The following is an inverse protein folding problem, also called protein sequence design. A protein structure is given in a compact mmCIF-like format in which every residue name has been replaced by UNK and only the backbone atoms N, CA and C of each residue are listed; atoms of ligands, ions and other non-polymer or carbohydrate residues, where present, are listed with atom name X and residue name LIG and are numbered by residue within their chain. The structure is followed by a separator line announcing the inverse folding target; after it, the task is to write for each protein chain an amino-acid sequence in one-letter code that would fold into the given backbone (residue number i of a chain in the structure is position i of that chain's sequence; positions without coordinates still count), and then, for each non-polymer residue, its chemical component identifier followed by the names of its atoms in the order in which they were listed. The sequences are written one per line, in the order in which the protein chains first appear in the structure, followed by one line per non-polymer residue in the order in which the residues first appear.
data_IF_873118837663
#
_entry.id   IF_873118837663
#
_cell.length_a   1.000
_cell.length_b   1.000
_cell.length_c   1.000
_cell.angle_alpha   90.00
_cell.angle_beta   90.00
_cell.angle_gamma   90.00
#
_symmetry.space_group_name_H-M   'P 1'
#
loop_
_entity.id
_entity.type
_entity.pdbx_description
1 polymer ?
#
# COMPACT_ATOMS: atom_id res chain seq x y z
N UNK A 1 -0.46 5.33 2.63
CA UNK A 1 0.50 5.91 2.23
C UNK A 1 1.20 7.19 3.14
N UNK A 2 2.38 6.89 3.64
CA UNK A 2 2.89 8.18 4.23
C UNK A 2 4.07 9.09 3.22
N UNK A 3 3.66 10.47 3.51
CA UNK A 3 4.37 11.77 3.38
C UNK A 3 4.99 12.43 4.12
N UNK A 4 5.81 13.24 3.87
CA UNK A 4 5.61 14.49 4.47
C UNK A 4 6.39 15.69 3.57
N UNK A 5 5.72 17.29 4.19
CA UNK A 5 5.93 18.10 2.88
C UNK A 5 7.85 18.92 3.49
N UNK A 6 8.41 19.78 2.62
CA UNK A 6 9.51 20.49 2.88
C UNK A 6 9.88 21.09 4.45
N UNK A 7 8.73 21.27 4.98
CA UNK A 7 8.78 21.89 6.53
C UNK A 7 8.25 21.14 7.71
N UNK A 8 8.96 19.53 7.37
CA UNK A 8 8.92 18.36 7.70
C UNK A 8 7.33 17.83 8.40
N UNK A 9 5.93 18.72 8.10
CA UNK A 9 5.00 18.15 8.01
C UNK A 9 4.47 17.10 7.57
N UNK A 10 4.11 15.72 8.26
CA UNK A 10 3.61 14.42 8.13
C UNK A 10 2.46 14.53 7.84
N UNK A 11 2.21 13.52 6.91
CA UNK A 11 0.92 13.59 6.21
C UNK A 11 0.73 11.71 6.06
N UNK A 12 -0.71 11.46 6.96
CA UNK A 12 -0.71 9.92 6.24
C UNK A 12 -1.85 9.73 5.45
N UNK A 13 -2.50 8.91 4.28
CA UNK A 13 -3.55 8.63 3.59
C UNK A 13 -4.07 6.93 3.30
N UNK A 14 -4.87 6.87 3.88
CA UNK A 14 -5.42 5.41 3.17
C UNK A 14 -5.65 5.41 1.73
N UNK A 15 -5.18 5.00 1.17
CA UNK A 15 -5.35 4.55 -0.31
C UNK A 15 -5.82 2.94 -0.74
N UNK A 16 -7.02 2.45 -1.70
CA UNK A 16 -7.13 1.43 -1.67
C UNK A 16 -6.76 0.60 -3.08
N UNK A 17 -6.37 1.98 -4.08
CA UNK A 17 -6.23 1.42 -5.40
C UNK A 17 -4.38 1.17 -5.64
N UNK A 18 -3.92 0.39 -5.12
CA UNK A 18 -2.88 0.39 -4.79
C UNK A 18 -2.14 -0.90 -6.23
N UNK A 19 -1.38 -0.85 -6.89
CA UNK A 19 -1.01 -1.74 -7.83
C UNK A 19 0.28 -2.19 -8.07
N UNK A 20 0.60 -3.77 -8.94
CA UNK A 20 1.94 -3.75 -8.79
C UNK A 20 2.10 -3.53 -10.87
N UNK A 21 3.27 -2.92 -11.10
CA UNK A 21 3.32 -2.49 -12.46
C UNK A 21 4.75 -3.06 -12.84
N UNK A 22 5.49 -3.75 -12.07
CA UNK A 22 6.66 -4.47 -12.56
C UNK A 22 7.91 -4.71 -11.51
N UNK A 23 8.30 -5.91 -12.09
CA UNK A 23 9.12 -6.55 -10.48
C UNK A 23 10.53 -6.36 -11.03
N UNK A 24 10.97 -5.90 -12.29
CA UNK A 24 12.34 -5.54 -12.66
C UNK A 24 12.86 -4.12 -13.77
N UNK A 25 12.39 -3.14 -13.22
CA UNK A 25 12.86 -2.68 -11.69
C UNK A 25 11.25 -2.80 -11.09
N UNK A 26 11.34 -2.72 -9.72
CA UNK A 26 10.32 -3.07 -8.78
C UNK A 26 9.46 -2.07 -9.24
N UNK A 27 8.06 -1.78 -9.40
CA UNK A 27 7.06 -0.47 -9.31
C UNK A 27 6.46 -0.93 -8.82
N UNK A 28 5.17 -0.23 -8.08
CA UNK A 28 4.22 0.29 -7.64
C UNK A 28 3.16 1.73 -7.98
N UNK A 29 1.96 1.10 -8.43
CA UNK A 29 1.17 2.34 -8.31
C UNK A 29 -0.30 2.99 -7.88
N UNK A 30 -0.64 3.55 -7.30
CA UNK A 30 -1.67 3.90 -6.74
C UNK A 30 -2.30 5.16 -7.65
N UNK A 31 -3.82 5.18 -7.47
CA UNK A 31 -4.90 5.84 -7.82
C UNK A 31 -5.11 7.17 -7.05
N UNK A 32 -4.62 8.51 -7.37
CA UNK A 32 -4.76 9.81 -6.48
C UNK A 32 -6.59 10.13 -7.06
N UNK A 33 -7.76 10.49 -6.36
CA UNK A 33 -8.74 11.30 -6.56
C UNK A 33 -8.30 12.62 -7.13
N UNK A 34 -9.53 13.03 -7.90
CA UNK A 34 -9.48 14.75 -8.59
C UNK A 34 -9.14 15.92 -7.20
N UNK A 35 -8.53 16.88 -7.43
CA UNK A 35 -8.33 17.52 -6.58
C UNK A 35 -9.11 18.66 -6.44
N UNK A 36 -9.87 18.73 -7.73
CA UNK A 36 -11.15 19.83 -7.40
C UNK A 36 -11.46 20.71 -6.99
N UNK A 37 -12.26 20.20 -5.55
CA UNK A 37 -12.62 20.13 -4.71
C UNK A 37 -11.97 20.04 -3.22
N UNK A 38 -10.90 19.36 -3.03
CA UNK A 38 -10.45 18.81 -1.78
C UNK A 38 -8.85 18.82 -2.02
N UNK A 39 -8.18 19.29 -1.23
CA UNK A 39 -6.92 19.40 -1.59
C UNK A 39 -5.98 18.02 -1.36
N UNK A 40 -4.97 17.98 -2.11
CA UNK A 40 -4.73 16.17 -1.71
C UNK A 40 -2.75 16.42 -1.31
N UNK A 41 -2.53 17.15 -0.19
CA UNK A 41 -1.32 16.89 0.56
C UNK A 41 -0.61 15.89 0.12
N UNK A 42 -1.14 14.50 -0.32
CA UNK A 42 -0.31 13.40 -0.69
C UNK A 42 0.29 13.98 -1.87
N UNK A 43 0.02 13.94 -2.61
CA UNK A 43 0.06 14.82 -4.18
C UNK A 43 1.18 15.72 -3.71
N UNK A 44 0.99 16.79 -2.72
CA UNK A 44 2.01 17.77 -2.95
C UNK A 44 3.38 17.52 -2.61
N UNK A 45 3.05 16.83 -1.18
CA UNK A 45 4.21 16.40 -0.68
C UNK A 45 5.16 15.60 -1.62
N UNK A 46 4.70 14.20 -2.19
CA UNK A 46 5.33 13.33 -3.42
C UNK A 46 5.90 14.39 -4.73
N UNK A 47 5.41 15.05 -5.17
CA UNK A 47 5.39 16.40 -6.08
C UNK A 47 6.68 17.02 -5.46
N UNK A 48 6.93 17.80 -4.25
CA UNK A 48 7.72 18.86 -3.50
C UNK A 48 9.20 17.36 -3.35
N UNK A 49 8.84 16.52 -2.86
CA UNK A 49 9.84 15.42 -1.92
C UNK A 49 10.66 14.63 -2.80
N UNK A 50 9.86 13.52 -3.58
CA UNK A 50 9.78 12.83 -4.73
C UNK A 50 9.82 11.09 -4.02
N UNK A 51 9.62 11.37 -2.81
CA UNK A 51 9.80 10.29 -1.68
C UNK A 51 8.57 9.47 -0.98
N UNK A 52 8.06 8.55 -1.07
CA UNK A 52 6.73 8.50 -0.45
C UNK A 52 6.48 6.83 0.57
N UNK A 53 6.24 6.20 1.58
CA UNK A 53 5.97 5.10 1.90
C UNK A 53 4.29 4.52 1.85
N UNK A 54 5.15 2.82 1.45
CA UNK A 54 3.25 2.63 1.02
C UNK A 54 3.42 1.76 2.63
N UNK A 55 2.56 1.62 2.88
CA UNK A 55 2.13 0.88 4.45
C UNK A 55 1.00 -0.15 4.53
N UNK A 56 1.19 -1.12 4.33
CA UNK A 56 -0.03 -2.75 4.41
C UNK A 56 -0.87 -1.86 5.95
N UNK A 57 -1.92 -2.31 6.13
CA UNK A 57 -2.64 -2.03 7.36
C UNK A 57 -2.57 -3.11 7.92
N UNK A 58 -2.42 -3.07 9.31
CA UNK A 58 -2.45 -4.64 10.51
C UNK A 58 -3.80 -4.97 10.69
N UNK A 59 -4.46 -5.66 11.25
CA UNK A 59 -5.95 -5.84 11.62
C UNK A 59 -6.32 -5.19 12.84
N UNK A 60 -5.38 -5.11 13.77
CA UNK A 60 -5.69 -4.43 14.82
C UNK A 60 -5.82 -2.89 14.83
N UNK A 61 -5.64 -2.01 13.77
CA UNK A 61 -5.49 -0.91 13.29
C UNK A 61 -6.04 -0.40 12.39
N UNK A 62 -7.02 -1.16 11.42
CA UNK A 62 -8.24 -0.73 10.98
C UNK A 62 -9.10 0.51 10.73
N UNK A 63 -9.67 0.53 12.37
CA UNK A 63 -10.35 1.85 12.20
C UNK A 63 -9.04 2.79 12.21
N UNK A 64 -8.55 3.13 12.69
CA UNK A 64 -7.53 4.23 12.85
C UNK A 64 -7.43 4.57 11.58
N UNK A 65 -6.51 3.37 10.85
CA UNK A 65 -6.27 3.87 8.96
C UNK A 65 -7.63 4.40 8.29
N UNK A 66 -8.66 3.68 8.06
CA UNK A 66 -9.95 4.30 8.12
C UNK A 66 -10.27 5.63 8.16
N UNK A 67 -9.72 5.84 9.09
CA UNK A 67 -9.78 7.48 9.47
C UNK A 67 -9.04 8.28 9.36
N UNK A 68 -7.60 7.92 8.53
CA UNK A 68 -6.89 8.83 8.14
C UNK A 68 -7.48 9.19 6.68
N UNK A 69 -8.92 8.60 6.00
CA UNK A 69 -9.28 9.59 4.96
C UNK A 69 -10.57 10.75 5.23
N UNK A 70 -10.72 11.19 6.38
CA UNK A 70 -10.90 12.78 7.07
C UNK A 70 -10.06 13.11 6.12
N UNK A 71 -10.77 14.74 6.23
CA UNK A 71 -10.46 15.80 5.57
C UNK A 71 -9.92 16.83 6.83
N UNK A 72 -8.33 16.37 7.09
CA UNK A 72 -8.21 17.35 7.66
C UNK A 72 -7.11 18.21 7.27
N UNK A 73 -7.19 19.22 8.10
CA UNK A 73 -6.69 20.64 7.63
C UNK A 73 -4.95 20.47 7.63
N UNK A 74 -3.93 21.02 6.48
CA UNK A 74 -2.51 20.61 6.40
C UNK A 74 -1.91 20.78 6.95
N UNK A 75 -2.04 21.36 8.33
CA UNK A 75 -1.04 21.52 9.62
C UNK A 75 -1.52 20.41 10.46
N UNK A 76 -2.60 19.40 10.20
CA UNK A 76 -2.76 18.23 11.26
C UNK A 76 -2.20 17.00 10.51
N UNK A 77 -1.22 16.48 11.08
CA UNK A 77 -0.66 15.32 10.95
C UNK A 77 -1.57 14.16 11.13
N UNK A 78 -2.07 13.32 9.82
CA UNK A 78 -2.96 11.68 10.63
C UNK A 78 -2.11 10.97 11.21
N UNK A 79 -1.01 11.34 11.62
CA UNK A 79 -0.10 10.13 12.46
C UNK A 79 -0.49 10.59 13.67
N UNK A 80 -0.69 11.50 13.88
CA UNK A 80 -0.79 11.91 15.26
C UNK A 80 -2.79 12.15 15.56
N UNK A 81 -3.21 12.66 14.81
CA UNK A 81 -4.95 13.05 15.05
C UNK A 81 -5.54 11.01 14.97
N UNK A 82 -4.80 10.24 14.28
CA UNK A 82 -5.39 8.29 14.46
C UNK A 82 -4.24 7.63 15.03
N UNK A 83 -3.57 8.06 15.63
CA UNK A 83 -3.12 7.69 17.04
C UNK A 83 -1.70 6.68 16.27
N UNK A 84 -1.13 6.94 14.92
CA UNK A 84 -0.13 6.46 14.67
C UNK A 84 1.25 6.66 14.81
N UNK A 85 2.51 5.79 14.62
CA UNK A 85 3.84 6.35 15.15
C UNK A 85 4.89 6.13 13.89
N UNK A 86 5.31 7.49 13.78
CA UNK A 86 6.00 7.66 12.66
C UNK A 86 7.44 7.09 12.72
N UNK A 87 7.90 6.13 11.50
CA UNK A 87 9.17 5.20 11.88
C UNK A 87 10.15 5.66 10.44
N UNK A 88 11.26 6.04 10.49
CA UNK A 88 12.17 6.34 9.74
C UNK A 88 13.28 4.78 9.66
N UNK A 89 14.24 5.05 8.05
CA UNK A 89 15.25 3.87 7.91
C UNK A 89 16.63 4.74 7.09
N UNK A 90 17.28 4.63 7.65
CA UNK A 90 18.63 5.05 6.66
C UNK A 90 18.31 6.75 7.14
N UNK A 91 18.85 6.75 5.36
CA UNK A 91 18.59 8.27 5.15
C UNK A 91 17.05 8.99 4.49
N UNK A 92 16.07 7.45 4.84
CA UNK A 92 14.73 7.57 3.39
C UNK A 92 13.93 8.87 4.16
N UNK A 93 13.56 9.83 3.58
CA UNK A 93 12.89 10.72 4.45
C UNK A 93 11.72 10.84 4.62
N UNK A 94 11.25 10.02 3.73
CA UNK A 94 8.98 9.56 3.81
C UNK A 94 9.32 9.10 5.25
N UNK A 95 8.07 9.46 6.69
CA UNK A 95 7.48 8.76 7.68
C UNK A 95 6.97 6.76 7.32
N UNK A 96 7.55 5.80 7.72
CA UNK A 96 6.87 4.71 7.37
C UNK A 96 5.91 4.95 8.79
N UNK A 97 4.71 3.69 8.48
CA UNK A 97 3.91 3.79 9.59
C UNK A 97 4.35 2.66 10.57
N UNK A 98 5.15 2.87 11.92
CA UNK A 98 5.90 1.91 13.00
C UNK A 98 4.97 0.09 13.25
N UNK A 99 3.31 0.37 13.18
CA UNK A 99 2.72 -0.52 13.47
C UNK A 99 2.53 -1.62 11.97
N UNK A 100 2.93 -1.14 11.01
CA UNK A 100 2.90 -2.06 9.70
C UNK A 100 3.53 -2.67 10.15
N UNK A 101 3.62 -3.87 9.42
CA UNK A 101 4.25 -5.03 9.66
C UNK A 101 5.43 -5.14 7.79
N UNK A 102 4.09 -4.67 6.69
CA UNK A 102 5.12 -5.39 5.37
C UNK A 102 4.38 -3.80 5.30
N UNK A 103 6.12 -2.36 4.78
CA UNK A 103 6.20 -1.19 4.33
C UNK A 103 7.22 -1.20 3.49
N UNK A 104 7.24 -0.09 2.71
CA UNK A 104 8.25 -0.11 1.28
C UNK A 104 8.19 1.18 1.25
N UNK A 105 9.12 2.09 1.22
CA UNK A 105 9.85 2.89 0.66
C UNK A 105 10.12 3.25 -1.12
N UNK A 106 9.24 4.08 -1.27
CA UNK A 106 9.36 4.31 -2.64
C UNK A 106 9.75 6.06 -3.17
N UNK A 107 10.48 5.93 -3.98
CA UNK A 107 11.11 7.22 -5.50
C UNK A 107 9.74 7.33 -5.89
N UNK A 108 9.20 8.65 -6.08
CA UNK A 108 8.15 9.08 -7.48
C UNK A 108 9.10 8.91 -8.70
N UNK A 109 8.32 8.02 -9.54
CA UNK A 109 8.99 7.92 -11.22
C UNK A 109 8.03 9.02 -12.29
N UNK A 110 6.88 8.79 -11.83
CA UNK A 110 6.30 9.12 -13.20
C UNK A 110 4.75 9.41 -12.53
N UNK A 111 4.27 10.49 -13.28
CA UNK A 111 2.74 11.05 -12.81
C UNK A 111 1.52 11.06 -14.17
N UNK A 112 0.89 9.52 -13.56
CA UNK A 112 -0.02 9.74 -15.29
C UNK A 112 -1.22 10.16 -15.31
N UNK A 113 -1.66 11.34 -15.54
CA UNK A 113 -3.20 11.23 -15.87
C UNK A 113 -3.88 10.62 -16.42
N UNK A 114 -4.89 9.92 -16.12
CA UNK A 114 -5.97 9.71 -16.36
C UNK A 114 -7.58 10.60 -17.05
N UNK A 115 -7.52 10.95 -18.12
CA UNK A 115 -8.76 12.00 -18.74
C UNK A 115 -9.61 11.42 -18.80
N UNK A 116 -10.11 10.11 -18.67
CA UNK A 116 -11.81 9.92 -18.43
C UNK A 116 -12.11 9.78 -17.34
N UNK A 117 -11.33 9.81 -15.90
CA UNK A 117 -11.89 9.96 -14.68
C UNK A 117 -10.98 11.11 -14.11
N UNK A 118 -10.71 11.71 -14.88
CA UNK A 118 -9.96 13.14 -14.28
C UNK A 118 -9.12 12.25 -12.83
N UNK A 119 -8.84 11.40 -12.96
CA UNK A 119 -7.56 10.69 -11.90
C UNK A 119 -5.95 10.80 -12.34
N UNK A 120 -5.38 10.95 -11.20
CA UNK A 120 -4.02 10.87 -11.19
C UNK A 120 -3.38 9.75 -10.85
N UNK A 121 -2.79 8.64 -11.72
CA UNK A 121 -2.09 7.69 -11.34
C UNK A 121 -0.35 8.10 -10.33
N UNK A 122 0.15 7.62 -9.74
CA UNK A 122 1.35 8.00 -9.07
C UNK A 122 1.94 7.06 -8.83
N UNK A 123 3.30 6.47 -9.48
CA UNK A 123 4.33 5.32 -9.90
C UNK A 123 5.38 5.67 -9.08
N UNK A 124 6.08 4.90 -8.45
CA UNK A 124 6.62 4.86 -7.62
C UNK A 124 7.92 3.71 -7.34
N UNK A 125 9.40 3.89 -7.73
CA UNK A 125 10.23 2.38 -7.69
C UNK A 125 10.61 2.21 -6.15
N UNK A 126 10.73 1.15 -5.69
CA UNK A 126 10.62 0.57 -4.60
C UNK A 126 12.28 0.77 -4.48
N UNK A 127 12.42 1.45 -3.45
CA UNK A 127 13.93 1.37 -2.60
C UNK A 127 14.42 0.60 -1.14
N UNK A 128 13.07 0.42 -0.52
CA UNK A 128 13.38 -0.10 0.53
C UNK A 128 11.96 -1.46 0.55
N UNK A 129 11.91 -2.50 1.60
CA UNK A 129 11.34 -3.34 1.37
C UNK A 129 11.33 -3.83 3.20
N UNK A 130 10.70 -3.85 3.81
CA UNK A 130 10.78 -4.19 5.35
C UNK A 130 9.61 -4.99 5.51
N UNK A 131 10.00 -6.61 6.10
CA UNK A 131 9.11 -7.29 6.15
C UNK A 131 9.67 -8.33 7.38
N UNK A 132 8.31 -8.98 8.24
CA UNK A 132 8.93 -10.05 8.92
C UNK A 132 9.60 -10.95 8.12
N UNK A 133 10.95 -11.53 8.53
CA UNK A 133 11.88 -12.47 8.03
C UNK A 133 10.22 -14.04 8.04
N UNK A 134 9.76 -14.41 9.07
CA UNK A 134 8.72 -15.04 9.11
C UNK A 134 7.48 -15.33 8.05
N UNK A 135 7.13 -13.76 7.65
CA UNK A 135 6.34 -13.90 6.05
C UNK A 135 7.09 -14.18 4.62
N UNK A 136 8.54 -14.36 5.19
CA UNK A 136 9.20 -14.71 3.39
C UNK A 136 8.66 -15.86 3.40
N UNK A 137 8.61 -16.54 2.09
CA UNK A 137 8.87 -18.21 2.18
C UNK A 137 9.83 -18.57 1.18
N UNK A 138 10.59 -19.75 1.38
CA UNK A 138 11.87 -19.97 0.84
C UNK A 138 11.91 -19.60 -0.85
N UNK A 139 10.88 -20.08 -0.88
CA UNK A 139 10.54 -19.43 -2.32
C UNK A 139 10.42 -18.12 -3.26
N UNK A 140 10.53 -17.01 -1.81
CA UNK A 140 10.54 -16.07 -1.73
C UNK A 140 9.27 -14.92 -2.14
N UNK A 141 8.24 -15.53 -1.77
CA UNK A 141 6.86 -14.97 -2.01
C UNK A 141 6.59 -14.58 -0.54
N UNK A 142 5.70 -13.25 -0.46
CA UNK A 142 5.53 -12.78 0.79
C UNK A 142 3.98 -13.15 1.33
N UNK A 143 4.08 -13.92 2.54
CA UNK A 143 2.54 -14.27 3.09
C UNK A 143 1.60 -13.42 3.59
N UNK A 144 1.21 -12.67 3.09
CA UNK A 144 0.25 -11.53 3.53
C UNK A 144 -0.91 -11.53 4.61
N UNK A 145 -1.06 -13.04 5.54
CA UNK A 145 -1.72 -13.48 5.98
C UNK A 145 -0.53 -13.07 7.39
N UNK A 146 0.48 -14.04 7.52
CA UNK A 146 1.36 -14.16 8.17
C UNK A 146 1.86 -12.48 8.82
N UNK A 147 2.10 -11.48 7.47
CA UNK A 147 2.03 -10.33 7.50
C UNK A 147 1.41 -9.37 8.36
N UNK A 148 -0.08 -10.06 8.63
CA UNK A 148 -1.16 -9.27 8.99
C UNK A 148 -1.62 -8.24 8.05
N UNK A 149 -1.39 -8.36 6.83
CA UNK A 149 -2.00 -7.00 5.82
C UNK A 149 -3.91 -7.68 5.86
N UNK A 150 -4.56 -6.65 5.70
CA UNK A 150 -5.62 -6.66 5.77
C UNK A 150 -6.07 -6.11 4.23
N UNK A 151 -7.14 -6.73 3.31
CA UNK A 151 -8.15 -6.51 2.21
C UNK A 151 -8.55 -5.35 2.43
N UNK A 152 -9.20 -4.70 1.42
CA UNK A 152 -10.29 -3.57 1.06
C UNK A 152 -11.48 -3.64 0.25
N UNK A 153 -12.31 -3.88 0.29
CA UNK A 153 -13.70 -3.63 -0.72
C UNK A 153 -14.22 -2.11 -0.59
N UNK A 154 -14.87 -1.47 -1.96
CA UNK A 154 -14.74 -0.43 -2.18
C UNK A 154 -14.11 0.78 -1.14
N UNK A 155 -14.65 0.81 -0.10
CA UNK A 155 -13.63 2.40 0.51
C UNK A 155 -13.88 2.00 1.90
N UNK A 156 -15.21 0.92 2.65
CA UNK A 156 -15.59 1.04 3.83
C UNK A 156 -15.41 -0.07 4.21
N UNK A 157 -14.99 -1.33 3.66
CA UNK A 157 -15.29 -2.82 3.57
C UNK A 157 -13.78 -3.67 4.03
N UNK A 158 -13.84 -3.83 5.05
CA UNK A 158 -12.08 -4.42 5.70
C UNK A 158 -11.98 -5.80 5.64
N UNK A 159 -10.74 -6.86 4.93
CA UNK A 159 -10.92 -8.41 5.43
C UNK A 159 -9.50 -9.25 5.77
N UNK A 160 -9.42 -9.59 6.92
CA UNK A 160 -8.30 -9.88 6.92
C UNK A 160 -8.00 -11.01 5.77
N UNK A 161 -6.77 -11.15 5.29
CA UNK A 161 -6.71 -12.07 4.83
C UNK A 161 -6.17 -13.66 4.50
N UNK A 162 -6.66 -14.99 3.96
CA UNK A 162 -6.54 -16.13 4.58
C UNK A 162 -5.52 -17.02 3.00
N UNK A 163 -4.45 -17.94 3.15
CA UNK A 163 -3.74 -18.20 1.82
C UNK A 163 -5.13 -19.18 1.71
N UNK A 164 -5.44 -19.87 0.68
CA UNK A 164 -6.58 -20.71 0.32
C UNK A 164 -5.93 -21.93 -0.42
N UNK A 165 -4.57 -21.57 -0.96
CA UNK A 165 -4.16 -22.45 -1.84
C UNK A 165 -2.59 -21.88 -2.32
N UNK A 166 -2.24 -22.70 -3.01
CA UNK A 166 -0.84 -22.43 -3.55
C UNK A 166 -0.06 -23.35 -4.95
N UNK A 167 0.20 -22.59 -5.79
CA UNK A 167 0.73 -23.52 -7.33
C UNK A 167 1.67 -23.66 -7.67
N UNK A 168 2.72 -24.15 -8.11
CA UNK A 168 3.50 -24.05 -8.81
C UNK A 168 3.31 -22.99 -10.44
N UNK A 169 4.34 -22.66 -10.87
CA UNK A 169 4.24 -22.35 -11.94
C UNK A 169 3.63 -22.90 -13.15
N UNK A 170 2.51 -22.37 -13.78
CA UNK A 170 1.83 -22.85 -14.66
C UNK A 170 2.41 -22.99 -16.04
N UNK A 171 2.48 -24.51 -16.55
CA UNK A 171 3.31 -24.62 -17.61
C UNK A 171 1.99 -25.42 -18.81
N UNK A 172 2.37 -25.61 -20.05
CA UNK A 172 1.21 -25.78 -20.75
C UNK A 172 1.33 -27.35 -20.71
N UNK A 173 2.59 -27.80 -20.19
CA UNK A 173 2.85 -29.62 -20.66
C UNK A 173 2.58 -30.06 -19.22
N UNK A 174 1.86 -29.51 -17.83
CA UNK A 174 1.49 -29.79 -16.94
C UNK A 174 0.56 -29.56 -16.60
N UNK A 175 -0.78 -28.75 -17.41
CA UNK A 175 -1.75 -28.64 -17.19
C UNK A 175 -2.70 -29.55 -16.48
N UNK A 176 -3.21 -29.58 -15.29
CA UNK A 176 -3.90 -30.85 -14.55
C UNK A 176 -5.53 -30.96 -15.77
N UNK A 177 -5.98 -32.24 -15.46
CA UNK A 177 -7.12 -32.40 -15.68
C UNK A 177 -7.91 -31.46 -14.60
N UNK A 178 -8.74 -31.02 -15.04
CA UNK A 178 -9.68 -30.16 -13.96
C UNK A 178 -10.80 -31.08 -14.20
N UNK A 179 -11.12 -32.03 -13.18
CA UNK A 179 -12.49 -32.62 -12.97
C UNK A 179 -13.10 -31.54 -11.92
N UNK A 180 -15.00 -31.47 -12.69
CA UNK A 180 -15.72 -30.92 -12.27
C UNK A 180 -16.38 -30.84 -10.51
N UNK A 181 -15.38 -31.84 -9.76
CA UNK A 181 -15.46 -32.01 -8.49
C UNK A 181 -15.18 -30.07 -7.73
N UNK A 182 -16.27 -29.46 -7.48
CA UNK A 182 -16.43 -28.11 -6.94
C UNK A 182 -15.48 -28.71 -5.76
N UNK A 183 -14.11 -27.97 -5.67
CA UNK A 183 -13.32 -27.53 -4.26
C UNK A 183 -14.09 -27.63 -3.18
N UNK A 184 -14.38 -28.71 -2.38
CA UNK A 184 -14.95 -27.38 -0.94
C UNK A 184 -13.85 -26.81 -0.38
N UNK A 185 -14.03 -25.58 -0.37
CA UNK A 185 -13.61 -24.62 1.00
C UNK A 185 -13.99 -25.49 2.07
N UNK A 186 -12.76 -25.92 2.71
CA UNK A 186 -13.71 -26.54 4.39
C UNK A 186 -13.03 -25.13 5.10
N UNK A 187 -14.02 -24.31 5.48
CA UNK A 187 -14.45 -23.61 6.55
C UNK A 187 -13.54 -23.55 7.75
#
# INVERSE_FOLDING_TARGET
IGTKDKNDQTNLAIISSVVHLGSNPPYLGFILRPDQNVRRHTHENISENKVFTINHIPSDFIERAHYTSAKFDKNISEFQKCGFTEEYYEDFTAPFVKESKLKMGLIHEESVPIKSSNTLMIIGRILHLIIPDTSLSEEGYIDLGVADSVGISGLNAYYTLKKVGEFPYARVEKTPEFNDKKTKFTS
#
